data_IF_504687661426
#
_entry.id   IF_504687661426
#
_cell.length_a   1.000
_cell.length_b   1.000
_cell.length_c   1.000
_cell.angle_alpha   90.00
_cell.angle_beta   90.00
_cell.angle_gamma   90.00
#
_symmetry.space_group_name_H-M   'P 1'
#
loop_
_entity.id
_entity.type
_entity.pdbx_description
1 polymer ?
#
# COMPACT_ATOMS: atom_id res chain seq x y z
N UNK A 1 10.55 -4.32 18.18
CA UNK A 1 10.06 -4.73 18.62
C UNK A 1 10.68 -6.14 18.93
N UNK A 2 11.35 -6.95 18.28
CA UNK A 2 12.37 -8.02 18.34
C UNK A 2 13.07 -7.86 19.24
N UNK A 3 13.83 -6.75 19.86
CA UNK A 3 14.90 -6.43 20.56
C UNK A 3 14.02 -6.76 22.01
N UNK A 4 12.98 -6.24 22.14
CA UNK A 4 12.39 -5.99 23.32
C UNK A 4 11.35 -7.43 23.97
N UNK A 5 11.24 -7.85 22.78
CA UNK A 5 10.76 -9.27 23.02
C UNK A 5 11.35 -10.16 23.96
N UNK A 6 12.93 -9.85 23.26
CA UNK A 6 13.65 -10.61 24.08
C UNK A 6 14.53 -10.17 25.59
N UNK A 7 14.08 -9.01 25.97
CA UNK A 7 13.86 -8.39 27.51
C UNK A 7 14.09 -8.98 28.28
N UNK A 8 14.56 -9.56 29.55
CA UNK A 8 14.40 -9.63 30.67
C UNK A 8 13.19 -8.26 31.24
N UNK A 9 11.67 -9.24 31.74
CA UNK A 9 10.99 -7.77 32.62
C UNK A 9 9.93 -7.20 31.68
N UNK A 10 9.79 -7.70 30.51
CA UNK A 10 8.71 -7.28 29.24
C UNK A 10 8.17 -8.64 28.47
N UNK A 11 6.48 -8.07 28.24
CA UNK A 11 5.96 -8.98 27.45
C UNK A 11 5.75 -8.46 26.49
N UNK A 12 5.50 -9.54 24.75
CA UNK A 12 5.06 -8.97 23.94
C UNK A 12 4.26 -9.32 23.22
N UNK A 13 3.14 -8.78 22.74
CA UNK A 13 2.70 -9.39 21.83
C UNK A 13 1.67 -8.71 20.31
N UNK A 14 1.57 -10.01 19.39
CA UNK A 14 1.05 -8.79 18.08
C UNK A 14 -0.86 -9.47 18.06
N UNK A 15 -1.01 -8.53 17.58
CA UNK A 15 -3.16 -8.30 16.93
C UNK A 15 -3.20 -9.55 15.81
N UNK A 16 -3.88 -10.42 16.14
CA UNK A 16 -4.38 -11.44 14.81
C UNK A 16 -4.60 -10.81 13.72
N UNK A 17 -5.03 -9.74 13.94
CA UNK A 17 -5.97 -8.95 12.85
C UNK A 17 -4.85 -8.06 12.19
N UNK A 18 -5.22 -7.79 10.93
CA UNK A 18 -4.84 -6.70 9.84
C UNK A 18 -5.54 -5.15 10.20
N UNK A 19 -4.25 -3.98 10.37
CA UNK A 19 -5.04 -3.10 10.77
C UNK A 19 -5.11 -2.26 9.41
N UNK A 20 -3.80 -2.18 8.57
CA UNK A 20 -3.44 -1.01 7.44
C UNK A 20 -3.05 -1.47 6.71
N UNK A 21 -3.09 -1.17 5.12
CA UNK A 21 -2.31 -1.88 4.20
C UNK A 21 -1.38 -0.88 4.27
N UNK A 22 -0.04 -1.39 3.84
CA UNK A 22 1.23 -0.77 2.74
C UNK A 22 0.74 -0.68 2.03
N UNK A 23 0.88 0.59 0.68
CA UNK A 23 0.92 0.01 -0.63
C UNK A 23 1.82 1.19 -1.21
N UNK A 24 1.67 0.96 -2.72
CA UNK A 24 3.09 1.63 -3.46
C UNK A 24 1.58 2.74 -4.14
N UNK A 25 1.33 3.91 -4.05
CA UNK A 25 0.70 4.53 -4.64
C UNK A 25 1.47 5.34 -6.10
N UNK A 26 0.64 5.22 -7.33
CA UNK A 26 1.18 5.63 -8.47
C UNK A 26 1.03 7.10 -9.10
N UNK A 27 1.36 8.14 -9.34
CA UNK A 27 1.25 8.98 -9.57
C UNK A 27 1.05 9.21 -11.25
N UNK A 28 -0.83 8.50 -11.28
CA UNK A 28 -1.70 8.26 -12.56
C UNK A 28 -1.70 9.71 -13.76
N UNK A 29 -1.06 10.66 -13.45
CA UNK A 29 -1.26 11.73 -14.27
C UNK A 29 0.19 11.28 -14.98
N UNK A 30 1.34 10.86 -14.49
CA UNK A 30 2.51 10.97 -15.18
C UNK A 30 2.34 10.31 -16.32
N UNK A 31 3.19 10.42 -17.47
CA UNK A 31 3.74 10.26 -18.48
C UNK A 31 4.02 8.50 -18.46
N UNK A 32 4.33 8.18 -17.29
CA UNK A 32 5.20 7.17 -17.15
C UNK A 32 3.99 5.94 -16.25
N UNK A 33 3.39 6.33 -15.39
CA UNK A 33 2.52 5.69 -14.46
C UNK A 33 0.73 5.88 -14.88
N UNK A 34 0.38 6.65 -16.30
CA UNK A 34 -0.56 6.17 -16.98
C UNK A 34 -0.84 5.14 -17.80
N UNK A 35 0.72 4.69 -18.12
CA UNK A 35 0.35 3.26 -18.67
C UNK A 35 0.10 1.91 -17.37
N UNK A 36 -0.79 1.58 -17.49
CA UNK A 36 -1.34 0.18 -17.12
C UNK A 36 0.04 -0.42 -16.46
N UNK A 37 0.55 -1.16 -17.80
CA UNK A 37 1.46 -1.93 -18.02
C UNK A 37 2.99 -1.91 -17.08
N UNK A 38 3.12 -0.89 -16.98
CA UNK A 38 4.51 -0.42 -15.98
C UNK A 38 3.86 -0.62 -14.79
N UNK A 39 2.91 -0.08 -14.15
CA UNK A 39 2.49 -0.29 -12.45
C UNK A 39 2.28 -1.88 -12.57
N UNK A 40 1.42 -2.94 -13.43
CA UNK A 40 1.79 -4.20 -13.40
C UNK A 40 3.16 -5.02 -13.35
N UNK A 41 4.28 -4.40 -14.11
CA UNK A 41 5.53 -4.63 -14.28
C UNK A 41 6.38 -4.66 -12.79
N UNK A 42 6.09 -3.18 -12.05
CA UNK A 42 6.23 -3.17 -10.88
C UNK A 42 5.99 -4.00 -9.98
N UNK A 43 4.60 -4.15 -9.76
CA UNK A 43 3.88 -5.20 -8.86
C UNK A 43 3.92 -6.22 -9.09
N UNK A 44 4.55 -6.95 -10.41
CA UNK A 44 5.31 -8.51 -10.26
C UNK A 44 6.47 -8.75 -10.12
N UNK A 45 7.34 -7.11 -9.97
CA UNK A 45 8.54 -7.05 -9.38
C UNK A 45 9.26 -7.14 -8.14
N UNK A 46 7.90 -6.67 -7.35
CA UNK A 46 8.17 -6.82 -5.80
C UNK A 46 7.57 -8.30 -5.31
N UNK A 47 8.51 -9.01 -4.48
CA UNK A 47 8.92 -10.30 -3.72
C UNK A 47 8.17 -9.47 -2.47
N UNK A 48 6.86 -9.49 -2.42
CA UNK A 48 6.47 -9.37 -0.93
C UNK A 48 6.94 -10.24 0.23
N UNK A 49 7.10 -11.44 0.32
CA UNK A 49 7.43 -12.21 0.99
C UNK A 49 8.77 -11.74 1.65
N UNK A 50 9.78 -11.84 0.54
CA UNK A 50 10.87 -11.19 1.34
C UNK A 50 10.94 -9.37 2.10
N UNK A 51 9.97 -8.60 1.48
CA UNK A 51 9.94 -7.86 2.45
C UNK A 51 9.27 -8.10 4.31
N UNK A 52 7.68 -9.14 3.74
CA UNK A 52 7.60 -9.13 5.33
C UNK A 52 8.63 -10.07 6.32
N UNK A 53 9.88 -10.95 5.32
CA UNK A 53 10.62 -11.32 6.02
C UNK A 53 11.68 -10.97 6.58
N UNK A 54 12.21 -10.16 5.73
CA UNK A 54 13.74 -9.61 5.54
C UNK A 54 13.89 -8.32 6.05
N UNK A 55 12.63 -7.33 6.33
CA UNK A 55 12.27 -5.60 6.53
C UNK A 55 11.73 -5.58 7.54
N UNK A 56 10.66 -6.52 7.80
CA UNK A 56 9.43 -6.54 8.73
C UNK A 56 9.96 -7.89 9.59
N UNK A 57 10.80 -9.06 9.73
CA UNK A 57 10.73 -9.64 10.64
C UNK A 57 9.91 -10.82 10.80
N UNK A 58 8.89 -10.80 9.63
CA UNK A 58 7.91 -11.48 9.87
C UNK A 58 6.54 -11.23 11.10
N UNK A 59 6.84 -9.81 11.17
CA UNK A 59 5.76 -9.39 12.15
C UNK A 59 4.44 -8.69 11.47
N UNK A 60 4.31 -8.55 10.18
CA UNK A 60 3.28 -8.27 9.42
C UNK A 60 2.94 -9.30 8.32
N UNK A 61 1.58 -9.26 7.86
CA UNK A 61 1.29 -10.61 6.42
C UNK A 61 1.77 -9.71 5.30
N UNK A 62 2.36 -10.51 4.29
CA UNK A 62 1.65 -10.16 2.85
C UNK A 62 0.43 -9.65 1.81
N UNK A 63 0.33 -8.39 1.61
CA UNK A 63 -0.78 -7.99 1.22
C UNK A 63 -0.89 -8.17 -0.54
N UNK A 64 -2.18 -9.17 -0.55
CA UNK A 64 -2.20 -9.88 -1.95
C UNK A 64 -3.33 -8.83 -2.79
N UNK A 65 -4.48 -8.09 -1.76
CA UNK A 65 -5.19 -7.07 -1.97
C UNK A 65 -5.10 -5.94 -1.20
N UNK A 66 -5.83 -5.46 -1.58
CA UNK A 66 -5.87 -3.40 -0.92
C UNK A 66 -6.18 -3.30 0.14
N UNK A 67 -7.06 -4.85 0.39
CA UNK A 67 -7.78 -4.75 1.69
C UNK A 67 -7.74 -6.26 1.90
N UNK A 68 -7.44 -7.05 3.74
CA UNK A 68 -7.41 -8.40 4.07
C UNK A 68 -8.67 -8.62 3.87
N UNK A 69 -9.18 -9.87 3.36
CA UNK A 69 -10.23 -10.31 2.97
C UNK A 69 -11.37 -10.66 4.40
N UNK A 70 -10.89 -10.74 5.54
CA UNK A 70 -11.25 -10.78 6.79
C UNK A 70 -12.00 -9.85 6.86
N UNK A 71 -11.88 -8.50 6.40
CA UNK A 71 -12.61 -7.09 6.36
C UNK A 71 -13.84 -7.46 5.88
N UNK A 72 -14.81 -6.49 6.14
CA UNK A 72 -16.16 -6.44 6.17
C UNK A 72 -16.69 -6.24 4.18
N UNK A 73 -17.13 -6.70 3.88
CA UNK A 73 -17.55 -6.52 2.03
C UNK A 73 -15.89 -6.55 1.70
N UNK A 74 -15.07 -7.32 2.39
CA UNK A 74 -13.69 -7.27 1.29
C UNK A 74 -13.11 -9.04 0.86
N UNK A 75 -14.08 -9.83 1.12
CA UNK A 75 -14.34 -11.39 0.45
C UNK A 75 -14.71 -10.79 -0.93
N UNK A 76 -13.42 -10.92 -1.79
CA UNK A 76 -13.63 -10.11 -3.30
C UNK A 76 -12.77 -10.80 -4.14
N UNK A 77 -13.01 -11.52 -4.99
CA UNK A 77 -12.25 -12.31 -6.09
C UNK A 77 -11.53 -11.14 -7.15
N UNK A 78 -10.16 -10.84 -6.77
CA UNK A 78 -9.58 -9.93 -7.36
C UNK A 78 -8.22 -10.29 -8.54
N UNK A 79 -7.69 -9.28 -9.50
CA UNK A 79 -6.72 -9.88 -10.22
C UNK A 79 -5.40 -9.81 -9.25
N UNK A 80 -4.69 -10.59 -9.01
CA UNK A 80 -3.19 -10.72 -7.82
C UNK A 80 -1.72 -10.51 -8.94
N UNK A 81 -1.28 -9.65 -8.55
CA UNK A 81 -0.18 -9.46 -9.26
C UNK A 81 1.36 -10.54 -7.94
N UNK A 82 1.80 -11.66 -9.59
CA UNK A 82 2.40 -12.18 -8.02
C UNK A 82 3.69 -12.32 -8.20
N UNK A 83 4.71 -12.10 -7.38
CA UNK A 83 6.59 -12.02 -7.91
C UNK A 83 6.88 -13.24 -9.15
N UNK A 84 6.98 -12.13 -9.98
CA UNK A 84 7.68 -12.95 -11.21
C UNK A 84 8.50 -12.00 -12.23
N UNK A 85 9.42 -12.44 -12.26
CA UNK A 85 10.22 -10.94 -12.70
C UNK A 85 10.41 -11.09 -14.56
N UNK A 86 10.16 -12.32 -15.01
CA UNK A 86 9.96 -12.50 -16.04
C UNK A 86 8.79 -12.52 -16.86
N UNK A 87 8.04 -12.63 -15.82
CA UNK A 87 6.60 -12.05 -16.88
C UNK A 87 6.58 -10.56 -16.89
N UNK A 88 7.43 -9.30 -15.95
CA UNK A 88 7.40 -8.28 -15.51
C UNK A 88 8.32 -8.07 -16.94
N UNK A 89 9.45 -8.60 -17.01
CA UNK A 89 10.07 -8.34 -18.59
C UNK A 89 9.23 -8.85 -19.59
N UNK A 90 8.75 -9.41 -19.66
CA UNK A 90 7.62 -9.76 -20.84
C UNK A 90 6.68 -8.96 -21.42
N UNK A 91 5.79 -8.54 -20.62
CA UNK A 91 4.88 -7.62 -20.62
C UNK A 91 5.24 -6.34 -21.20
N UNK A 92 6.97 -5.72 -20.41
CA UNK A 92 7.17 -4.58 -21.00
C UNK A 92 7.94 -4.50 -22.31
N UNK A 93 8.37 -5.57 -22.44
CA UNK A 93 8.82 -5.93 -23.78
C UNK A 93 7.75 -6.21 -25.33
N UNK A 94 6.51 -6.75 -25.07
CA UNK A 94 5.77 -6.53 -25.61
C UNK A 94 4.25 -5.43 -25.96
N UNK A 95 4.91 -4.49 -24.38
CA UNK A 95 4.56 -3.20 -24.60
C UNK A 95 5.25 -1.87 -25.80
N UNK A 96 6.34 -2.43 -25.71
CA UNK A 96 7.64 -1.64 -26.30
C UNK A 96 8.32 -1.11 -25.84
N UNK A 97 8.49 -1.41 -24.64
CA UNK A 97 9.67 -0.85 -23.91
C UNK A 97 10.97 -1.28 -24.05
N UNK A 98 12.02 -0.92 -24.55
CA UNK A 98 13.44 -1.11 -24.51
C UNK A 98 14.40 -0.35 -24.22
N UNK A 99 15.38 -1.19 -23.58
CA UNK A 99 16.80 -0.11 -23.60
C UNK A 99 17.24 -0.25 -24.65
N UNK A 100 17.56 1.40 -25.44
CA UNK A 100 17.88 1.51 -27.20
C UNK A 100 19.34 1.68 -27.17
N UNK A 101 19.52 2.71 -25.74
CA UNK A 101 20.76 3.29 -25.76
C UNK A 101 21.73 2.48 -25.16
N UNK A 102 21.63 1.48 -24.00
CA UNK A 102 22.46 0.47 -23.91
C UNK A 102 22.57 1.18 -22.07
N UNK A 103 21.87 1.84 -21.13
CA UNK A 103 22.01 2.28 -20.03
C UNK A 103 21.66 1.60 -18.80
N UNK A 104 20.71 0.52 -19.27
CA UNK A 104 19.71 -0.41 -18.52
C UNK A 104 18.60 0.22 -18.03
N UNK A 105 18.06 1.24 -18.89
CA UNK A 105 16.92 1.98 -18.50
C UNK A 105 16.02 1.67 -19.45
N UNK A 106 14.98 1.34 -19.44
CA UNK A 106 13.88 0.90 -21.13
C UNK A 106 13.42 2.52 -21.36
N UNK A 107 13.13 2.49 -22.51
CA UNK A 107 12.28 3.84 -22.98
C UNK A 107 11.11 3.50 -24.17
N UNK A 108 10.21 4.02 -24.07
CA UNK A 108 9.23 4.24 -25.16
C UNK A 108 9.18 5.11 -25.83
N UNK A 109 9.22 5.73 -27.14
CA UNK A 109 9.01 7.25 -27.44
C UNK A 109 9.87 8.17 -26.87
N UNK A 110 11.07 7.78 -26.78
CA UNK A 110 11.92 8.72 -26.49
C UNK A 110 11.76 9.15 -24.65
N UNK A 111 10.55 8.54 -23.93
CA UNK A 111 10.35 8.58 -22.35
C UNK A 111 11.11 7.38 -21.76
N UNK A 112 12.41 7.46 -20.93
CA UNK A 112 12.85 7.27 -19.84
C UNK A 112 11.72 6.13 -18.96
N UNK A 113 11.39 5.26 -18.15
CA UNK A 113 10.97 4.85 -17.31
C UNK A 113 12.39 4.76 -16.08
N UNK A 114 12.40 6.15 -15.84
CA UNK A 114 12.91 6.74 -14.71
C UNK A 114 12.04 8.02 -14.09
N UNK A 115 12.22 7.65 -12.62
CA UNK A 115 11.08 8.37 -11.87
C UNK A 115 11.65 8.05 -10.53
N UNK A 116 10.95 9.72 -9.74
CA UNK A 116 11.23 9.64 -8.17
C UNK A 116 10.25 8.65 -7.30
N UNK A 117 11.03 8.09 -6.71
CA UNK A 117 10.58 7.02 -5.30
C UNK A 117 10.43 8.17 -4.34
N UNK A 118 8.98 8.89 -4.33
CA UNK A 118 8.75 9.59 -3.09
C UNK A 118 8.45 9.14 -2.15
N UNK A 119 8.83 9.16 -0.73
CA UNK A 119 8.39 8.57 0.79
C UNK A 119 8.94 9.63 2.04
N UNK A 120 7.55 9.32 2.88
CA UNK A 120 7.90 10.18 4.30
C UNK A 120 9.13 9.79 4.98
N UNK A 121 9.74 10.41 5.74
CA UNK A 121 10.79 10.35 6.49
C UNK A 121 9.85 9.53 7.52
N UNK A 122 10.69 8.65 8.08
CA UNK A 122 9.44 8.14 9.40
C UNK A 122 10.94 6.93 10.08
N UNK A 123 10.33 5.45 9.38
CA UNK A 123 11.62 4.29 10.32
C UNK A 123 12.45 3.55 9.20
N UNK A 124 13.44 3.37 9.74
CA UNK A 124 14.59 2.75 8.98
C UNK A 124 13.58 1.49 8.24
N UNK A 125 12.58 0.45 8.38
CA UNK A 125 11.61 -0.43 7.76
C UNK A 125 11.38 0.43 6.23
N UNK A 126 11.20 1.73 6.28
CA UNK A 126 10.32 2.36 5.31
C UNK A 126 11.51 3.00 4.04
N UNK A 127 12.60 3.61 5.02
CA UNK A 127 13.87 3.09 4.05
C UNK A 127 13.94 2.00 3.38
N UNK A 128 14.13 1.01 4.10
CA UNK A 128 14.79 -0.46 3.55
C UNK A 128 13.71 -1.15 2.29
N UNK A 129 12.98 -0.23 2.90
CA UNK A 129 12.01 -1.08 1.87
C UNK A 129 11.61 -0.25 0.70
N UNK A 130 12.04 1.01 0.21
CA UNK A 130 11.85 1.68 -0.80
C UNK A 130 12.88 1.30 -1.29
N UNK A 131 14.78 1.68 -0.45
CA UNK A 131 15.52 0.96 -1.34
C UNK A 131 15.34 -0.32 -1.99
N UNK A 132 14.88 -1.85 -1.77
CA UNK A 132 14.52 -3.01 -1.69
C UNK A 132 13.87 -2.96 -3.33
N UNK A 133 12.30 -2.05 -2.96
CA UNK A 133 11.84 -1.92 -4.26
C UNK A 133 12.24 -1.24 -5.43
N UNK A 134 13.22 -0.32 -5.43
CA UNK A 134 14.10 0.63 -6.33
C UNK A 134 15.14 -0.68 -6.82
N UNK A 135 15.83 -1.62 -5.90
CA UNK A 135 16.18 -2.75 -6.31
C UNK A 135 15.57 -3.90 -7.46
N UNK A 136 14.27 -4.07 -7.00
CA UNK A 136 13.84 -4.77 -8.09
C UNK A 136 13.51 -4.08 -9.16
N UNK A 137 13.13 -2.95 -8.90
CA UNK A 137 12.55 -2.64 -10.44
C UNK A 137 14.02 -2.31 -11.82
N UNK A 138 15.13 -1.93 -10.84
CA UNK A 138 16.27 -2.11 -11.57
C UNK A 138 16.24 -3.22 -12.53
N UNK A 139 16.37 -4.28 -12.00
CA UNK A 139 16.02 -5.60 -12.93
C UNK A 139 15.27 -5.92 -13.82
N UNK A 140 13.84 -4.84 -14.07
CA UNK A 140 13.17 -4.66 -14.88
C UNK A 140 13.56 -3.48 -16.08
N UNK A 141 14.64 -3.31 -15.85
CA UNK A 141 14.84 -1.54 -16.57
C UNK A 141 14.33 -0.77 -16.34
N UNK A 142 13.49 -0.42 -14.62
CA UNK A 142 13.28 0.83 -14.70
C UNK A 142 13.78 1.47 -13.37
N UNK A 143 14.27 2.63 -13.31
CA UNK A 143 15.17 2.91 -12.59
C UNK A 143 14.13 4.14 -11.73
N UNK A 144 14.06 3.73 -10.22
CA UNK A 144 13.50 4.46 -9.24
C UNK A 144 14.46 5.16 -8.30
N UNK A 145 14.82 6.43 -8.42
CA UNK A 145 15.12 7.40 -7.34
C UNK A 145 15.12 7.57 -6.22
N UNK A 146 15.09 6.94 -4.71
CA UNK A 146 14.68 7.58 -3.65
C UNK A 146 14.61 8.58 -3.29
N UNK A 147 13.69 9.13 -2.74
CA UNK A 147 13.67 10.95 -2.13
C UNK A 147 12.83 10.99 -1.07
N UNK A 148 13.45 10.83 0.19
CA UNK A 148 12.66 11.01 1.41
C UNK A 148 11.90 13.06 1.20
N UNK A 149 10.87 13.14 2.40
CA UNK A 149 10.45 14.06 2.32
C UNK A 149 10.33 14.13 3.96
N UNK A 150 10.00 15.11 4.31
CA UNK A 150 9.64 15.50 6.15
C UNK A 150 7.67 15.23 5.50
N UNK A 151 6.76 15.26 6.24
CA UNK A 151 5.37 15.00 6.21
C UNK A 151 4.78 16.19 5.40
N UNK A 152 5.10 17.57 5.66
CA UNK A 152 3.97 18.52 5.25
C UNK A 152 4.98 18.60 3.62
N UNK A 153 6.40 18.58 3.32
CA UNK A 153 7.25 19.12 2.24
C UNK A 153 5.94 17.15 1.23
N UNK A 154 6.25 16.29 1.50
CA UNK A 154 5.84 14.67 1.27
C UNK A 154 4.81 15.34 0.61
N UNK A 155 3.35 15.88 1.05
CA UNK A 155 2.19 15.81 1.23
C UNK A 155 2.15 17.33 0.45
N UNK A 156 2.74 18.10 0.36
CA UNK A 156 2.56 19.08 -0.99
C UNK A 156 3.56 18.44 -2.38
N UNK A 157 4.59 17.82 -2.51
CA UNK A 157 5.02 17.68 -3.73
C UNK A 157 4.10 16.47 -4.19
N UNK A 158 3.03 15.62 -3.14
CA UNK A 158 2.23 14.25 -4.10
C UNK A 158 1.01 15.38 -4.57
N UNK A 159 0.97 16.40 -4.10
CA UNK A 159 -0.29 17.64 -4.66
C UNK A 159 0.05 18.37 -5.84
N UNK A 160 1.11 18.33 -5.80
CA UNK A 160 2.14 19.27 -6.78
C UNK A 160 1.77 18.35 -7.81
N UNK A 161 2.09 17.11 -8.17
CA UNK A 161 2.63 15.94 -9.00
C UNK A 161 4.07 15.77 -9.07
N UNK A 162 4.75 16.20 -8.09
CA UNK A 162 6.49 16.40 -8.17
C UNK A 162 6.98 15.09 -7.54
N UNK A 163 6.52 13.57 -8.55
CA UNK A 163 6.80 12.27 -7.95
C UNK A 163 6.50 11.87 -8.95
N UNK A 164 6.64 9.77 -9.06
CA UNK A 164 6.70 9.34 -9.80
C UNK A 164 5.48 8.27 -9.26
N UNK A 165 5.75 7.95 -8.07
CA UNK A 165 5.01 6.78 -6.92
C UNK A 165 5.75 6.86 -5.49
N UNK A 166 4.86 6.69 -5.06
CA UNK A 166 5.16 6.88 -3.26
C UNK A 166 4.31 4.92 -2.41
N UNK A 167 5.09 5.43 -1.06
CA UNK A 167 4.91 4.32 0.17
C UNK A 167 3.91 5.39 0.83
N UNK A 168 2.11 4.15 0.57
CA UNK A 168 1.55 5.23 1.66
C UNK A 168 0.71 3.97 2.38
N UNK A 169 0.29 4.24 3.16
CA UNK A 169 -0.84 3.55 3.61
C UNK A 169 -2.01 3.77 4.04
N UNK A 170 -2.72 2.88 4.19
CA UNK A 170 -4.95 2.88 4.57
C UNK A 170 -4.53 4.11 5.92
N UNK A 171 -5.23 5.25 5.87
CA UNK A 171 -5.64 6.01 7.00
C UNK A 171 -6.86 5.21 7.86
N UNK A 172 -6.46 5.80 9.20
CA UNK A 172 -7.30 5.26 10.14
C UNK A 172 -6.89 4.25 11.01
N UNK A 173 -7.47 4.06 12.16
CA UNK A 173 -7.30 3.27 13.38
C UNK A 173 -7.95 1.72 13.87
N UNK A 174 -9.22 2.04 12.64
CA UNK A 174 -10.05 1.12 12.19
C UNK A 174 -9.83 -0.22 11.84
N UNK A 175 -10.39 -1.22 11.89
CA UNK A 175 -10.82 -2.55 11.20
C UNK A 175 -11.86 -1.92 10.03
N UNK A 176 -12.52 -0.88 9.69
CA UNK A 176 -13.17 -0.67 8.87
C UNK A 176 -12.92 -0.08 7.45
N UNK A 177 -13.10 -0.76 6.52
CA UNK A 177 -12.86 -0.38 5.22
C UNK A 177 -13.94 1.12 4.30
N UNK A 178 -14.68 1.02 4.58
CA UNK A 178 -15.77 1.86 4.71
C UNK A 178 -14.87 3.16 4.61
N UNK A 179 -13.89 3.31 5.73
CA UNK A 179 -13.54 4.77 6.09
C UNK A 179 -12.36 5.26 5.24
N UNK A 180 -11.67 4.09 4.53
CA UNK A 180 -10.57 4.41 3.64
C UNK A 180 -10.88 4.36 2.50
N UNK A 181 -12.16 3.78 1.80
CA UNK A 181 -13.03 3.94 0.30
C UNK A 181 -13.75 5.50 -0.04
N UNK A 182 -14.03 5.81 1.30
CA UNK A 182 -14.54 7.38 1.18
C UNK A 182 -13.67 8.32 0.70
N UNK A 183 -12.64 7.73 0.82
CA UNK A 183 -11.09 8.64 0.25
C UNK A 183 -10.70 8.51 -1.31
N UNK A 184 -11.76 7.68 -1.85
CA UNK A 184 -11.08 7.61 -3.59
C UNK A 184 -12.64 8.68 -4.08
N UNK A 185 -13.56 9.63 -3.30
CA UNK A 185 -14.47 10.93 -3.85
C UNK A 185 -13.14 11.79 -3.49
N UNK A 186 -13.32 12.78 -4.05
CA UNK A 186 -11.97 13.90 -4.32
C UNK A 186 -12.66 14.92 -3.30
N UNK A 187 -14.27 15.14 -3.62
CA UNK A 187 -14.34 16.45 -2.75
C UNK A 187 -14.13 16.14 -1.52
N UNK A 188 -14.11 14.89 -0.54
CA UNK A 188 -14.20 14.91 0.42
C UNK A 188 -12.68 14.13 1.00
N UNK A 189 -11.51 13.56 0.26
CA UNK A 189 -10.47 12.66 0.67
C UNK A 189 -9.55 13.86 1.16
N UNK A 190 -8.89 12.87 2.07
CA UNK A 190 -7.85 13.69 2.90
C UNK A 190 -6.59 12.45 2.88
N UNK A 191 -6.90 11.40 1.73
CA UNK A 191 -5.66 10.94 0.95
C UNK A 191 -5.72 11.08 -0.44
N UNK A 192 -4.25 11.63 -0.50
CA UNK A 192 -3.71 12.30 -1.82
C UNK A 192 -3.80 11.34 -2.47
N UNK A 193 -3.61 9.92 -2.26
CA UNK A 193 -3.69 8.83 -3.33
C UNK A 193 -4.98 8.24 -3.65
N UNK A 194 -5.89 7.91 -2.60
CA UNK A 194 -7.08 7.38 -3.41
C UNK A 194 -7.98 8.93 -3.87
N UNK A 195 -7.48 10.00 -3.37
CA UNK A 195 -7.89 11.01 -4.20
C UNK A 195 -7.84 11.08 -5.73
N UNK A 196 -6.52 10.93 -6.07
CA UNK A 196 -5.87 10.98 -7.47
C UNK A 196 -6.67 9.58 -8.27
N UNK A 197 -7.03 8.58 -7.32
CA UNK A 197 -7.28 7.28 -8.05
C UNK A 197 -9.08 7.62 -8.49
N UNK A 198 -9.66 8.96 -7.72
CA UNK A 198 -11.44 8.98 -8.04
C UNK A 198 -11.48 10.21 -9.24
N UNK A 199 -10.07 10.78 -9.02
CA UNK A 199 -10.21 11.76 -10.09
C UNK A 199 -10.12 11.68 -11.41
N UNK A 200 -9.11 9.99 -11.29
CA UNK A 200 -8.78 9.48 -12.67
C UNK A 200 -9.89 8.62 -13.06
N UNK A 201 -10.83 8.37 -12.04
CA UNK A 201 -11.61 6.94 -12.39
C UNK A 201 -12.96 7.10 -11.30
N UNK A 202 -13.92 8.67 -12.24
CA UNK A 202 -15.07 8.87 -11.84
C UNK A 202 -16.16 8.00 -11.96
N UNK A 203 -16.00 6.85 -12.36
CA UNK A 203 -17.20 6.21 -11.80
C UNK A 203 -17.32 5.40 -10.38
N UNK A 204 -15.59 5.31 -10.00
CA UNK A 204 -15.32 5.26 -8.67
C UNK A 204 -15.44 6.37 -7.89
N UNK A 205 -15.61 7.05 -8.13
CA UNK A 205 -16.17 8.22 -6.96
C UNK A 205 -17.70 8.33 -6.81
N UNK A 206 -18.49 8.19 -7.96
CA UNK A 206 -19.49 8.14 -7.81
C UNK A 206 -20.62 7.03 -7.50
N UNK A 207 -19.57 5.42 -7.15
CA UNK A 207 -20.08 4.27 -6.33
C UNK A 207 -19.84 4.71 -5.13
N UNK A 208 -18.78 5.40 -4.47
CA UNK A 208 -18.34 6.05 -2.98
C UNK A 208 -19.36 6.59 -2.97
N UNK A 209 -19.85 8.17 -3.78
CA UNK A 209 -21.18 8.55 -2.95
C UNK A 209 -22.02 7.86 -3.00
N UNK A 210 -22.82 7.14 -3.59
CA UNK A 210 -23.70 5.82 -3.46
C UNK A 210 -23.66 4.97 -1.89
N UNK A 211 -22.14 4.65 -2.08
CA UNK A 211 -21.98 4.28 -1.02
C UNK A 211 -22.42 4.42 0.77
N UNK A 212 -22.24 6.11 0.82
CA UNK A 212 -22.43 6.59 1.46
C UNK A 212 -24.08 6.66 1.87
N UNK A 213 -24.93 6.31 1.61
CA UNK A 213 -26.33 6.33 2.09
C UNK A 213 -27.02 5.11 1.42
N UNK A 214 -26.20 4.23 1.04
CA UNK A 214 -26.58 2.98 0.28
C UNK A 214 -26.74 1.94 2.01
N UNK A 215 -28.06 1.50 1.98
CA UNK A 215 -28.62 0.51 3.21
C UNK A 215 -29.11 -1.02 2.93
N UNK A 216 -28.88 -1.23 1.44
CA UNK A 216 -29.23 -2.73 1.28
C UNK A 216 -27.70 -3.22 1.06
N UNK A 217 -27.82 -4.57 1.87
CA UNK A 217 -25.99 -5.18 2.26
C UNK A 217 -25.93 -5.63 0.59
N UNK A 218 -26.63 -6.19 -0.32
CA UNK A 218 -26.33 -6.65 -1.70
C UNK A 218 -25.99 -5.58 -2.18
N UNK A 219 -26.63 -4.83 -2.00
CA UNK A 219 -25.94 -3.14 -3.05
C UNK A 219 -24.49 -3.05 -2.38
N UNK A 220 -24.80 -2.69 -0.88
CA UNK A 220 -22.98 -2.44 -0.31
C UNK A 220 -22.15 -3.41 -1.03
N UNK A 221 -22.20 -4.61 -1.17
CA UNK A 221 -21.41 -6.00 -1.71
C UNK A 221 -20.90 -5.93 -2.93
N UNK A 222 -22.05 -5.12 -3.60
CA UNK A 222 -21.70 -5.12 -4.97
C UNK A 222 -20.73 -3.14 -5.47
N UNK A 223 -20.92 -2.84 -4.48
CA UNK A 223 -20.41 -1.22 -5.04
C UNK A 223 -19.16 -2.22 -4.06
N UNK A 224 -18.41 -2.64 -3.65
CA UNK A 224 -17.20 -3.12 -2.66
C UNK A 224 -16.44 -3.90 -4.24
N UNK A 225 -17.05 -4.63 -4.43
CA UNK A 225 -16.74 -5.86 -5.72
C UNK A 225 -16.46 -4.80 -6.58
N UNK A 226 -17.13 -3.93 -7.21
CA UNK A 226 -17.49 -3.04 -8.52
C UNK A 226 -15.90 -2.05 -7.90
N UNK A 227 -15.71 -1.60 -7.40
CA UNK A 227 -14.05 -1.02 -6.47
C UNK A 227 -12.97 -1.60 -6.43
N UNK A 228 -12.83 -2.48 -5.64
CA UNK A 228 -11.78 -3.71 -5.27
C UNK A 228 -11.19 -4.37 -6.38
N UNK A 229 -12.45 -4.31 -7.60
CA UNK A 229 -11.64 -5.50 -8.68
C UNK A 229 -11.14 -4.36 -9.80
N UNK A 230 -11.92 -3.11 -9.74
CA UNK A 230 -11.02 -2.42 -10.58
C UNK A 230 -9.74 -1.92 -9.95
N UNK A 231 -9.89 -1.35 -9.11
CA UNK A 231 -8.68 -1.02 -8.51
C UNK A 231 -7.40 -1.63 -8.95
N UNK A 232 -7.64 -3.38 -8.37
CA UNK A 232 -6.80 -4.92 -8.86
C UNK A 232 -6.58 -4.90 -10.48
N UNK A 233 -7.51 -4.83 -11.15
CA UNK A 233 -7.47 -5.01 -12.20
C UNK A 233 -6.59 -4.05 -13.45
N UNK A 234 -6.83 -2.72 -13.00
CA UNK A 234 -6.29 -1.73 -13.61
C UNK A 234 -4.95 -1.26 -12.60
N UNK A 235 -4.37 -2.19 -11.95
CA UNK A 235 -3.17 -2.23 -11.19
C UNK A 235 -3.16 -0.48 -10.49
N UNK A 236 -4.25 -0.06 -9.76
CA UNK A 236 -4.15 1.29 -9.60
C UNK A 236 -3.38 1.79 -8.13
N UNK A 237 -3.29 0.59 -6.72
CA UNK A 237 -2.33 0.56 -6.44
C UNK A 237 -1.36 -0.82 -6.72
N UNK A 238 -0.37 -0.75 -6.02
CA UNK A 238 0.61 -2.14 -5.64
C UNK A 238 0.50 -2.61 -3.86
N UNK A 239 -0.58 -3.66 -3.32
CA UNK A 239 -0.57 -3.93 -1.69
C UNK A 239 0.98 -4.31 -1.41
N UNK A 240 1.37 -4.35 -0.50
CA UNK A 240 2.57 -4.72 0.34
C UNK A 240 2.55 -5.50 0.80
N UNK A 241 1.89 -5.15 2.32
CA UNK A 241 2.00 -5.10 3.57
C UNK A 241 0.61 -5.15 4.27
N UNK A 242 0.10 -6.02 4.98
CA UNK A 242 -0.69 -5.44 6.30
C UNK A 242 -0.51 -5.66 7.68
N UNK A 243 -0.02 -4.40 7.83
CA UNK A 243 0.17 -4.29 9.39
C UNK A 243 -0.92 -5.11 10.27
N UNK A 244 0.18 -4.97 11.65
CA UNK A 244 -1.03 -5.80 12.87
C UNK A 244 -0.51 -4.15 14.49
N UNK A 245 -1.38 -4.86 15.17
CA UNK A 245 -1.30 -4.00 16.47
C UNK A 245 0.08 -4.68 17.13
N UNK A 246 0.51 -4.06 17.58
CA UNK A 246 2.14 -4.80 18.44
C UNK A 246 2.30 -3.98 19.95
N UNK A 247 2.08 -4.91 20.92
CA UNK A 247 2.00 -4.67 22.44
C UNK A 247 3.36 -4.82 23.14
N UNK A 248 4.09 -4.14 23.76
CA UNK A 248 5.05 -4.58 24.69
C UNK A 248 4.69 -3.44 26.16
N UNK A 249 4.86 -4.54 26.91
CA UNK A 249 4.38 -4.53 28.11
C UNK A 249 5.45 -4.94 29.37
N UNK A 250 5.18 -4.49 30.58
CA UNK A 250 5.91 -4.97 31.65
C UNK A 250 5.30 -6.04 32.24
N UNK A 251 6.54 -7.04 32.58
CA UNK A 251 5.97 -8.66 34.08
C UNK A 251 5.21 -8.50 35.05
N UNK A 252 4.64 -7.28 34.95
CA UNK A 252 3.35 -6.58 35.75
C UNK A 252 2.16 -6.49 35.17
N UNK A 253 2.00 -6.77 33.88
CA UNK A 253 0.85 -6.99 33.33
C UNK A 253 0.39 -8.72 33.00
N UNK A 254 -0.70 -8.70 33.39
CA UNK A 254 -1.12 -10.08 33.20
C UNK A 254 -1.62 -10.76 32.00
N UNK A 255 -1.88 -9.40 31.47
CA UNK A 255 -2.69 -9.83 29.67
C UNK A 255 -3.60 -8.65 29.15
N UNK A 256 -3.19 -8.05 28.42
CA UNK A 256 -3.30 -7.31 27.32
C UNK A 256 -4.34 -7.62 26.75
N UNK A 257 -6.01 -6.83 25.60
CA UNK A 257 -6.54 -7.15 24.69
C UNK A 257 -6.58 -5.71 23.72
N UNK A 258 -5.72 -5.89 22.56
CA UNK A 258 -5.92 -5.23 21.90
C UNK A 258 -7.54 -4.58 21.16
N UNK A 259 -7.51 -3.14 21.32
CA UNK A 259 -8.81 -2.53 21.30
C UNK A 259 -9.04 -2.58 20.02
N UNK A 260 -10.76 -2.14 19.83
CA UNK A 260 -10.79 -2.03 18.10
C UNK A 260 -10.37 -0.72 17.60
N UNK A 261 -9.74 0.08 18.37
CA UNK A 261 -9.50 1.48 17.58
C UNK A 261 -7.88 1.76 18.09
N UNK A 262 -7.18 1.34 17.22
CA UNK A 262 -5.50 1.28 17.28
C UNK A 262 -4.97 2.78 17.76
N UNK A 263 -6.10 3.62 17.76
CA UNK A 263 -5.37 5.25 18.25
C UNK A 263 -4.94 5.25 19.31
N UNK A 264 -5.77 4.41 20.73
CA UNK A 264 -5.40 4.68 21.81
C UNK A 264 -5.51 3.78 22.46
N UNK A 265 -4.79 3.53 23.79
CA UNK A 265 -4.58 2.63 24.68
C UNK A 265 -5.51 2.17 25.73
N UNK A 266 -6.43 1.56 25.96
CA UNK A 266 -7.90 1.33 26.80
C UNK A 266 -7.43 0.58 28.22
N UNK A 267 -7.22 1.40 29.29
CA UNK A 267 -7.11 1.15 30.60
C UNK A 267 -7.56 0.01 30.86
N UNK A 268 -8.73 -0.09 30.69
CA UNK A 268 -9.69 -1.61 31.00
C UNK A 268 -9.33 -2.91 30.33
N UNK A 269 -8.38 -2.42 29.00
CA UNK A 269 -7.74 -3.68 28.45
C UNK A 269 -6.44 -4.00 29.02
N UNK A 270 -6.03 -3.55 30.01
CA UNK A 270 -5.10 -4.20 30.76
C UNK A 270 -5.79 -4.62 31.59
N UNK A 271 -4.76 -6.18 32.51
CA UNK A 271 -4.72 -6.68 33.73
C UNK A 271 -3.88 -7.10 34.63
N UNK A 272 -3.57 -6.34 35.58
CA UNK A 272 -2.16 -6.56 35.94
C UNK A 272 -2.45 -7.76 36.83
N UNK A 273 -0.67 -8.58 37.39
CA UNK A 273 -0.13 -9.94 38.05
C UNK A 273 -0.99 -9.32 39.82
#
# INVERSE_FOLDING_TARGET
>A
YAQMEQMDGFGAQVDEKSLQTYYVGYNLSSEIFSDQVVREAISSAIDKDAVVDNIYGGLFDKADTFFSRDLPYCEVEQTVYGFDLDHANQILDEAGYVDTDGDGIREKNSVKLSAAFLYQTGTASDDNMVVYICDQASKIGIELTPQSAQMMDWYAMIQSGDYGLTIFKTQGGYYDPAMVITNINPSTSMDPILMQIGASQPELAALVDELDSATDEARIQEIYNTILTTMADQCLTTPLIYTRQLAIYSDAVASYTFPADASFTSVQNIHLN
#
